data_IF_047958163233
#
_entry.id   IF_047958163233
#
_cell.length_a   1.000
_cell.length_b   1.000
_cell.length_c   1.000
_cell.angle_alpha   90.00
_cell.angle_beta   90.00
_cell.angle_gamma   90.00
#
_symmetry.space_group_name_H-M   'P 1'
#
loop_
_entity.id
_entity.type
_entity.pdbx_description
1 polymer ?
#
# COMPACT_ATOMS: atom_id res chain seq x y z
N UNK A 1 44.66 20.69 41.02
CA UNK A 1 42.88 20.99 40.51
C UNK A 1 42.61 20.44 39.66
N UNK A 2 42.16 19.42 39.15
CA UNK A 2 41.60 19.07 38.11
C UNK A 2 39.68 19.40 37.85
N UNK A 3 39.72 19.93 36.46
CA UNK A 3 38.43 19.67 35.83
C UNK A 3 37.96 18.50 34.79
N UNK A 4 37.41 17.34 35.68
CA UNK A 4 37.36 16.24 34.74
C UNK A 4 36.06 16.65 33.87
N UNK A 5 36.53 15.98 32.32
CA UNK A 5 35.20 16.20 31.55
C UNK A 5 34.56 14.87 31.33
N UNK A 6 33.57 14.68 31.81
CA UNK A 6 32.65 13.66 31.61
C UNK A 6 32.37 13.08 30.48
N UNK A 7 32.27 11.66 29.67
CA UNK A 7 32.01 11.20 28.63
C UNK A 7 30.41 11.29 28.09
N UNK A 8 29.85 11.90 27.60
CA UNK A 8 28.13 11.66 27.29
C UNK A 8 28.10 10.23 26.54
N UNK A 9 26.90 9.51 27.29
CA UNK A 9 26.97 8.32 26.72
C UNK A 9 25.15 8.22 25.56
N UNK A 10 25.79 7.48 24.83
CA UNK A 10 24.50 6.58 23.92
C UNK A 10 24.64 7.31 22.64
N UNK A 11 25.73 6.63 21.55
CA UNK A 11 25.07 6.82 20.46
C UNK A 11 24.09 5.51 19.40
N UNK A 12 22.61 6.28 19.78
CA UNK A 12 21.89 4.75 19.21
C UNK A 12 22.80 4.55 17.73
N UNK A 13 23.28 2.86 17.80
CA UNK A 13 23.12 2.61 16.34
C UNK A 13 22.31 2.63 15.88
N UNK A 14 21.78 3.32 14.63
CA UNK A 14 21.11 3.28 13.34
C UNK A 14 21.27 1.62 12.82
N UNK A 15 19.75 1.01 13.31
CA UNK A 15 19.90 -0.50 12.62
C UNK A 15 20.01 -0.29 11.96
N UNK A 16 20.48 -0.57 10.72
CA UNK A 16 21.05 -0.67 8.91
C UNK A 16 19.22 -1.57 8.90
N UNK A 17 18.49 -1.42 8.11
CA UNK A 17 17.65 -2.17 7.22
C UNK A 17 18.58 -3.56 6.82
N UNK A 18 18.12 -4.98 7.49
CA UNK A 18 18.72 -5.87 6.73
C UNK A 18 18.30 -5.60 5.30
N UNK A 19 19.33 -5.76 3.97
CA UNK A 19 18.68 -6.39 2.79
C UNK A 19 19.28 -7.83 3.00
N UNK A 20 18.24 -8.28 2.56
CA UNK A 20 18.83 -9.64 2.55
C UNK A 20 19.63 -10.22 1.51
N UNK A 21 20.73 -10.72 1.80
CA UNK A 21 21.89 -11.52 1.68
C UNK A 21 21.14 -11.54 -0.17
N UNK A 22 22.03 -10.84 -1.33
CA UNK A 22 21.97 -11.06 -2.98
C UNK A 22 22.76 -13.04 -3.29
N UNK A 23 22.91 -13.68 -2.15
CA UNK A 23 23.32 -15.18 -2.06
C UNK A 23 22.43 -16.21 -2.69
N UNK A 24 21.15 -15.92 -2.94
CA UNK A 24 20.40 -17.22 -2.68
C UNK A 24 19.60 -16.87 -4.65
N UNK A 25 20.10 -15.81 -5.36
CA UNK A 25 19.99 -15.94 -6.73
C UNK A 25 21.20 -16.55 -7.63
N UNK A 26 21.39 -17.55 -7.35
CA UNK A 26 22.16 -18.81 -7.85
C UNK A 26 21.54 -19.59 -7.86
N UNK A 27 20.55 -20.53 -8.32
CA UNK A 27 19.99 -21.98 -9.06
C UNK A 27 18.98 -21.79 -9.62
N UNK A 28 18.82 -21.27 -11.13
CA UNK A 28 17.56 -21.21 -11.55
C UNK A 28 16.95 -22.71 -11.99
N UNK A 29 15.70 -23.60 -11.89
CA UNK A 29 15.17 -24.06 -12.07
C UNK A 29 15.16 -25.22 -11.36
N UNK A 30 13.81 -25.49 -11.04
CA UNK A 30 12.69 -26.42 -10.47
C UNK A 30 12.47 -26.14 -8.42
N UNK A 31 11.89 -24.91 -8.94
CA UNK A 31 11.14 -24.92 -7.48
C UNK A 31 9.72 -25.16 -7.61
N UNK A 32 9.04 -26.05 -7.27
CA UNK A 32 7.62 -26.94 -7.35
C UNK A 32 6.98 -26.30 -6.06
N UNK A 33 5.60 -26.37 -6.29
CA UNK A 33 4.75 -25.78 -5.67
C UNK A 33 5.28 -25.61 -4.12
N UNK A 34 5.69 -26.63 -3.34
CA UNK A 34 6.53 -26.92 -1.56
C UNK A 34 7.78 -25.69 -1.59
N UNK A 35 8.57 -25.57 -2.60
CA UNK A 35 9.65 -24.19 -2.89
C UNK A 35 8.75 -23.11 -2.60
N UNK A 36 7.92 -22.59 -3.41
CA UNK A 36 7.24 -21.73 -3.02
C UNK A 36 6.22 -21.43 -1.72
N UNK A 37 6.19 -22.65 -0.70
CA UNK A 37 5.44 -22.69 0.31
C UNK A 37 6.35 -22.30 1.03
N UNK A 38 7.36 -23.14 1.47
CA UNK A 38 8.59 -22.88 1.97
C UNK A 38 9.54 -21.22 2.22
N UNK A 39 9.45 -20.81 0.83
CA UNK A 39 9.65 -19.28 0.77
C UNK A 39 8.71 -18.16 1.27
N UNK A 40 7.52 -18.89 1.32
CA UNK A 40 6.04 -17.98 1.92
C UNK A 40 6.46 -18.13 3.41
N UNK A 41 6.25 -19.17 4.01
CA UNK A 41 6.74 -19.40 5.09
C UNK A 41 8.05 -18.81 5.91
N UNK A 42 8.55 -18.80 5.27
CA UNK A 42 10.28 -17.47 5.75
C UNK A 42 9.77 -16.18 5.72
N UNK A 43 9.02 -15.99 4.68
CA UNK A 43 8.50 -14.51 4.74
C UNK A 43 7.17 -14.61 5.90
N UNK A 44 7.00 -15.10 6.18
CA UNK A 44 5.67 -15.01 7.44
C UNK A 44 6.27 -15.25 8.52
N UNK A 45 7.84 -15.55 8.62
CA UNK A 45 8.31 -16.03 9.85
C UNK A 45 9.50 -14.83 10.13
N UNK A 46 9.22 -14.00 8.88
CA UNK A 46 10.49 -12.89 8.77
C UNK A 46 9.81 -11.54 9.03
N UNK A 47 8.62 -11.43 9.43
CA UNK A 47 7.32 -10.10 9.54
C UNK A 47 7.86 -9.90 11.30
N UNK A 48 7.88 -8.60 11.59
CA UNK A 48 8.25 -8.11 12.83
C UNK A 48 6.40 -8.66 13.55
N UNK A 49 6.58 -9.31 15.04
CA UNK A 49 5.46 -8.92 15.50
C UNK A 49 5.01 -8.22 15.41
N UNK A 50 3.34 -8.31 14.94
CA UNK A 50 2.83 -7.09 15.24
C UNK A 50 2.90 -6.14 13.55
N UNK A 51 3.30 -6.24 12.58
CA UNK A 51 3.16 -5.13 11.39
C UNK A 51 1.39 -5.02 10.56
N UNK A 52 1.02 -4.25 11.08
CA UNK A 52 -0.22 -3.58 10.98
C UNK A 52 -0.04 -2.71 9.40
N UNK A 53 0.70 -3.02 8.71
CA UNK A 53 0.92 -1.75 7.45
C UNK A 53 1.20 -3.21 6.62
N UNK A 54 0.21 -3.36 5.86
CA UNK A 54 0.75 -4.39 4.30
C UNK A 54 0.64 -3.43 3.08
N UNK A 55 1.73 -3.83 2.72
CA UNK A 55 2.24 -2.58 1.08
C UNK A 55 2.56 -3.53 0.32
N UNK A 56 1.63 -3.97 -1.44
CA UNK A 56 2.19 -4.34 -2.32
C UNK A 56 2.31 -3.36 -2.75
N UNK A 57 3.78 -4.23 -3.36
CA UNK A 57 4.38 -3.38 -4.81
C UNK A 57 4.36 -4.05 -6.00
N UNK A 58 5.13 -3.36 -7.41
CA UNK A 58 5.17 -4.37 -8.54
C UNK A 58 4.98 -3.80 -9.64
N UNK A 59 5.40 -4.12 -10.63
CA UNK A 59 5.33 -3.36 -12.24
C UNK A 59 4.12 -3.03 -12.46
N UNK A 60 3.62 -1.78 -12.97
CA UNK A 60 2.41 -1.69 -13.71
C UNK A 60 1.89 -2.17 -13.99
N UNK A 61 0.53 -2.76 -14.81
CA UNK A 61 -0.18 -3.47 -14.97
C UNK A 61 0.09 -5.03 -14.52
N UNK A 62 0.49 -5.32 -13.37
CA UNK A 62 0.67 -6.81 -12.99
C UNK A 62 -0.49 -7.03 -12.30
N UNK A 63 -1.36 -6.06 -12.07
CA UNK A 63 -2.66 -6.82 -11.09
C UNK A 63 -3.06 -6.15 -9.90
N UNK A 64 -2.20 -5.14 -9.05
CA UNK A 64 -2.33 -5.00 -8.19
C UNK A 64 -3.42 -4.54 -7.30
N UNK A 65 -4.55 -3.85 -7.86
CA UNK A 65 -5.82 -3.46 -8.11
C UNK A 65 -6.74 -4.78 -7.72
N UNK A 66 -6.52 -5.48 -8.73
CA UNK A 66 -7.20 -6.91 -8.78
C UNK A 66 -6.70 -7.46 -7.67
N UNK A 67 -5.53 -7.71 -6.90
CA UNK A 67 -5.40 -8.97 -5.78
C UNK A 67 -5.51 -8.06 -4.41
N UNK A 68 -5.98 -6.30 -4.55
CA UNK A 68 -6.61 -5.63 -2.96
C UNK A 68 -8.15 -6.18 -3.18
N UNK A 69 -8.47 -6.06 -4.69
CA UNK A 69 -9.96 -6.42 -4.28
C UNK A 69 -10.54 -7.91 -4.30
N UNK A 70 -9.91 -8.56 -4.42
CA UNK A 70 -9.71 -9.71 -4.29
C UNK A 70 -9.90 -10.41 -3.19
N UNK A 71 -8.46 -9.51 -2.16
CA UNK A 71 -8.64 -9.75 -0.77
C UNK A 71 -9.85 -9.18 -0.14
N UNK A 72 -10.33 -7.90 -0.50
CA UNK A 72 -11.26 -7.02 -0.04
C UNK A 72 -12.47 -8.04 0.24
N UNK A 73 -12.85 -8.94 -1.01
CA UNK A 73 -14.12 -9.21 -1.75
C UNK A 73 -14.00 -10.76 -0.15
N UNK A 74 -12.85 -11.11 -0.72
CA UNK A 74 -13.25 -12.58 0.28
C UNK A 74 -13.16 -12.21 1.95
N UNK A 75 -12.52 -11.25 2.30
CA UNK A 75 -12.44 -10.52 3.60
C UNK A 75 -14.14 -10.63 3.91
N UNK A 76 -14.82 -9.46 2.88
CA UNK A 76 -16.32 -9.30 2.97
C UNK A 76 -17.18 -10.27 2.96
N UNK A 77 -17.11 -11.71 2.25
CA UNK A 77 -17.53 -13.06 2.33
C UNK A 77 -17.23 -13.59 3.65
N UNK A 78 -15.73 -13.75 4.13
CA UNK A 78 -15.96 -14.31 5.34
C UNK A 78 -16.29 -13.76 6.40
N UNK A 79 -15.95 -12.45 6.72
CA UNK A 79 -15.96 -11.73 7.95
C UNK A 79 -16.86 -10.22 7.71
N UNK A 80 -18.57 -10.54 7.37
CA UNK A 80 -19.19 -9.40 6.84
C UNK A 80 -19.55 -8.57 7.73
N UNK A 81 -19.39 -8.45 9.10
CA UNK A 81 -19.25 -7.74 9.94
C UNK A 81 -18.11 -6.91 10.32
N UNK A 82 -17.19 -7.00 9.45
CA UNK A 82 -15.55 -6.05 9.18
C UNK A 82 -16.45 -4.49 8.85
N UNK A 83 -16.03 -3.90 9.08
CA UNK A 83 -15.41 -1.87 8.58
C UNK A 83 -14.61 -1.90 8.11
N UNK A 84 -14.31 -2.39 6.87
CA UNK A 84 -13.41 -1.37 5.82
C UNK A 84 -13.85 -0.70 5.12
N UNK A 85 -12.90 0.23 5.76
CA UNK A 85 -12.90 1.77 4.69
C UNK A 85 -11.87 1.99 3.34
N UNK A 86 -11.88 2.64 2.82
CA UNK A 86 -11.16 2.60 1.64
C UNK A 86 -11.60 2.93 0.14
N UNK A 87 -10.48 2.99 -0.86
CA UNK A 87 -10.41 3.04 -1.87
C UNK A 87 -9.57 2.45 -2.97
N UNK A 88 -9.98 2.63 -4.16
CA UNK A 88 -9.10 1.49 -5.36
C UNK A 88 -8.86 2.85 -5.77
N UNK A 89 -8.24 2.22 -7.16
CA UNK A 89 -8.05 2.57 -8.38
C UNK A 89 -8.52 2.24 -9.67
N UNK A 90 -9.40 3.05 -10.48
CA UNK A 90 -9.74 2.12 -11.68
C UNK A 90 -8.94 3.00 -13.11
N UNK A 91 -8.52 2.24 -14.07
CA UNK A 91 -8.06 2.53 -15.15
C UNK A 91 -9.43 2.97 -15.63
N UNK A 92 -9.83 4.27 -16.37
CA UNK A 92 -10.07 4.42 -17.18
C UNK A 92 -9.70 4.28 -18.89
N UNK A 93 -10.43 3.71 -20.00
CA UNK A 93 -9.58 3.14 -21.47
C UNK A 93 -11.29 3.51 -22.49
N UNK A 94 -11.07 4.21 -23.55
CA UNK A 94 -11.79 4.11 -24.84
C UNK A 94 -11.08 3.19 -25.96
N UNK A 95 -11.64 2.20 -26.05
CA UNK A 95 -11.27 0.91 -26.62
C UNK A 95 -9.77 0.68 -26.21
N UNK A 96 -8.42 0.57 -26.33
CA UNK A 96 -7.31 0.38 -26.30
C UNK A 96 -6.83 0.88 -25.59
N UNK A 97 -7.02 2.86 -25.49
CA UNK A 97 -6.35 3.44 -25.28
C UNK A 97 -6.45 4.02 -23.64
N UNK A 98 -5.95 3.74 -22.51
CA UNK A 98 -6.01 4.67 -21.11
C UNK A 98 -6.16 6.18 -21.48
N UNK A 99 -7.25 6.46 -21.08
CA UNK A 99 -7.71 7.68 -21.25
C UNK A 99 -6.99 8.86 -19.71
N UNK A 100 -7.02 7.75 -18.50
CA UNK A 100 -7.55 8.07 -17.09
C UNK A 100 -7.46 7.17 -16.10
N UNK A 101 -7.51 7.45 -14.50
CA UNK A 101 -7.73 7.26 -13.94
C UNK A 101 -9.08 7.58 -12.96
N UNK A 102 -9.99 7.05 -12.28
CA UNK A 102 -10.69 7.04 -11.22
C UNK A 102 -10.64 6.80 -9.82
N UNK A 103 -11.18 7.24 -8.79
CA UNK A 103 -11.44 6.59 -7.60
C UNK A 103 -12.54 5.80 -7.55
N UNK A 104 -12.55 5.03 -7.33
CA UNK A 104 -13.77 3.79 -6.27
C UNK A 104 -13.84 3.67 -5.16
N UNK A 105 -14.61 4.35 -4.38
CA UNK A 105 -14.89 3.82 -3.03
C UNK A 105 -15.26 2.83 -2.83
N UNK A 106 -15.00 2.05 -1.77
CA UNK A 106 -15.65 0.32 -1.19
C UNK A 106 -17.55 -0.02 -1.39
N UNK A 107 -17.73 1.31 -1.33
CA UNK A 107 -19.59 1.37 -1.42
C UNK A 107 -19.66 1.79 -2.88
N UNK A 108 -19.15 2.05 -3.79
CA UNK A 108 -19.48 2.21 -5.02
C UNK A 108 -19.19 3.93 -5.44
N UNK A 109 -18.93 4.80 -4.56
CA UNK A 109 -18.73 6.23 -5.61
C UNK A 109 -17.93 5.93 -6.15
N UNK A 110 -17.48 6.88 -7.07
CA UNK A 110 -16.79 7.17 -8.13
C UNK A 110 -16.43 8.87 -8.10
N UNK A 111 -15.13 9.23 -8.52
CA UNK A 111 -14.92 10.29 -9.12
C UNK A 111 -13.61 10.08 -10.13
N UNK A 112 -13.38 11.14 -10.73
CA UNK A 112 -11.69 11.29 -11.46
C UNK A 112 -10.62 11.68 -10.63
N UNK A 113 -9.49 11.41 -10.77
CA UNK A 113 -8.29 10.86 -10.28
C UNK A 113 -7.48 12.03 -11.23
N UNK A 114 -7.31 10.99 -12.28
CA UNK A 114 -6.37 12.11 -13.85
C UNK A 114 -7.19 11.52 -15.04
N UNK A 115 -7.06 12.78 -15.99
CA UNK A 115 -7.40 12.59 -17.39
C UNK A 115 -6.34 13.31 -18.57
N UNK A 116 -6.56 12.29 -19.06
CA UNK A 116 -5.37 12.97 -20.21
C UNK A 116 -6.15 14.15 -21.42
N UNK A 117 -7.61 13.86 -20.88
CA UNK A 117 -8.75 15.15 -21.87
C UNK A 117 -8.76 16.03 -20.38
N UNK A 118 -7.93 17.46 -21.49
CA UNK A 118 -8.15 18.57 -20.90
C UNK A 118 -10.05 18.80 -20.91
N UNK A 119 -10.63 19.04 -19.58
CA UNK A 119 -11.89 19.25 -19.22
C UNK A 119 -12.46 21.16 -19.20
N UNK A 120 -11.70 21.43 -18.71
CA UNK A 120 -11.80 23.02 -18.08
C UNK A 120 -10.50 23.93 -18.51
N UNK A 121 -10.90 25.61 -18.03
CA UNK A 121 -9.82 26.13 -18.05
C UNK A 121 -9.18 25.92 -17.33
N UNK A 122 -9.52 25.41 -15.62
CA UNK A 122 -8.73 25.34 -14.56
C UNK A 122 -7.98 23.70 -14.68
N UNK A 123 -8.31 22.96 -15.57
CA UNK A 123 -7.57 22.15 -15.48
C UNK A 123 -5.97 22.44 -16.31
N UNK A 124 -6.19 23.10 -16.71
CA UNK A 124 -4.70 24.13 -17.62
C UNK A 124 -4.07 23.97 -16.51
N UNK A 125 -3.98 24.17 -15.15
CA UNK A 125 -3.02 24.59 -14.25
C UNK A 125 -2.96 22.93 -13.33
N UNK A 126 -3.55 22.25 -13.67
CA UNK A 126 -3.29 20.87 -12.74
C UNK A 126 -2.20 20.35 -12.68
N UNK A 127 -1.41 19.80 -11.64
CA UNK A 127 -0.25 18.82 -11.91
C UNK A 127 -0.48 17.84 -13.15
N UNK A 128 0.87 17.37 -13.18
CA UNK A 128 0.47 16.28 -14.66
C UNK A 128 1.76 14.78 -14.25
N UNK A 129 1.09 14.02 -14.75
CA UNK A 129 1.98 13.06 -14.73
C UNK A 129 2.09 12.38 -16.15
N UNK A 130 2.95 12.51 -16.99
CA UNK A 130 3.05 12.24 -18.15
C UNK A 130 1.85 12.95 -18.94
N UNK A 131 0.90 12.32 -19.68
CA UNK A 131 0.06 12.95 -20.74
C UNK A 131 -1.03 13.50 -19.63
N UNK A 132 -1.27 12.58 -18.42
CA UNK A 132 -2.08 12.46 -17.54
C UNK A 132 -2.54 13.86 -17.06
N UNK A 133 -3.44 14.55 -16.26
CA UNK A 133 -3.79 15.83 -15.42
C UNK A 133 -4.12 15.49 -14.57
N UNK A 134 -3.90 15.72 -13.26
CA UNK A 134 -4.22 15.15 -12.11
C UNK A 134 -5.60 16.07 -11.23
N UNK A 135 -6.73 15.83 -11.19
CA UNK A 135 -8.06 16.53 -10.71
C UNK A 135 -7.82 16.14 -9.08
N UNK A 136 -7.13 16.94 -8.11
CA UNK A 136 -6.58 16.78 -7.07
C UNK A 136 -7.85 17.32 -6.06
N UNK A 137 -8.47 18.05 -6.72
CA UNK A 137 -9.83 18.66 -5.94
C UNK A 137 -11.13 17.70 -5.88
N UNK A 138 -11.37 16.69 -6.52
CA UNK A 138 -12.37 16.08 -7.62
C UNK A 138 -11.37 14.33 -5.94
N UNK A 139 -10.45 14.03 -6.50
CA UNK A 139 -9.66 13.14 -5.23
C UNK A 139 -9.52 13.08 -4.20
N UNK A 140 -9.55 14.77 -3.75
CA UNK A 140 -9.70 14.79 -2.45
C UNK A 140 -10.90 14.99 -1.39
N UNK A 141 -12.24 15.28 -2.76
CA UNK A 141 -13.52 15.09 -2.18
C UNK A 141 -13.98 13.45 -2.08
N UNK A 142 -12.95 12.42 -2.12
CA UNK A 142 -13.60 11.39 -2.27
C UNK A 142 -12.96 10.63 -1.30
N UNK A 143 -11.26 10.81 -1.82
CA UNK A 143 -10.42 9.93 -0.72
C UNK A 143 -9.91 10.66 0.98
N UNK A 144 -9.90 11.73 1.24
CA UNK A 144 -10.05 12.36 2.56
C UNK A 144 -10.82 11.69 3.60
N UNK A 145 -12.65 12.28 3.52
CA UNK A 145 -13.32 11.41 4.07
C UNK A 145 -12.98 9.61 4.86
N UNK A 146 -12.86 9.31 3.59
CA UNK A 146 -12.37 7.97 3.50
C UNK A 146 -11.10 7.29 4.62
N UNK A 147 -10.08 8.31 4.66
CA UNK A 147 -9.04 8.82 5.82
C UNK A 147 -9.52 9.10 6.85
N UNK A 148 -10.44 9.00 7.49
CA UNK A 148 -10.84 9.72 9.14
C UNK A 148 -10.84 8.24 9.76
N UNK A 149 -9.92 8.35 10.66
CA UNK A 149 -9.56 7.67 11.91
C UNK A 149 -10.89 7.90 12.69
N UNK A 150 -11.83 6.67 12.65
CA UNK A 150 -13.11 7.05 13.78
C UNK A 150 -13.07 4.96 14.43
N UNK A 151 -13.91 5.25 15.24
CA UNK A 151 -13.86 3.68 15.89
C UNK A 151 -14.67 2.93 15.09
N UNK A 152 -14.40 1.72 15.58
CA UNK A 152 -15.12 0.57 15.08
C UNK A 152 -14.73 0.35 13.30
N UNK A 153 -13.38 1.05 13.03
CA UNK A 153 -13.23 0.73 11.89
C UNK A 153 -12.02 -0.47 12.46
N UNK A 154 -12.19 -1.82 11.29
CA UNK A 154 -11.29 -2.56 11.09
C UNK A 154 -10.20 -2.91 10.34
N UNK A 155 -10.36 -2.43 9.26
CA UNK A 155 -9.09 -2.36 8.23
C UNK A 155 -9.51 -0.86 7.73
N UNK A 156 -8.21 -0.47 6.80
CA UNK A 156 -8.04 0.31 5.77
C UNK A 156 -7.52 0.18 4.44
N UNK A 157 -7.99 0.17 3.51
CA UNK A 157 -7.44 -0.39 2.17
C UNK A 157 -7.72 1.18 1.27
N UNK A 158 -6.39 1.48 0.63
CA UNK A 158 -5.66 2.37 0.00
C UNK A 158 -5.23 1.89 -1.45
N UNK A 159 -5.54 1.87 -3.14
CA UNK A 159 -4.56 1.32 -4.07
C UNK A 159 -4.93 2.61 -4.65
N UNK A 160 -3.73 3.59 -4.88
CA UNK A 160 -2.45 3.34 -4.69
C UNK A 160 -2.01 4.68 -4.02
N UNK A 161 -1.17 4.26 -3.13
CA UNK A 161 -0.40 5.62 -2.45
C UNK A 161 1.33 5.81 -3.41
N UNK A 162 0.82 6.45 -4.68
CA UNK A 162 1.51 6.85 -5.64
C UNK A 162 1.60 8.43 -5.78
N UNK A 163 2.78 8.78 -7.16
CA UNK A 163 2.75 10.04 -7.59
C UNK A 163 1.28 11.10 -7.67
N UNK A 164 0.55 10.18 -8.05
CA UNK A 164 -0.43 10.80 -8.52
C UNK A 164 -1.21 11.39 -6.96
N UNK A 165 -1.47 11.19 -6.06
CA UNK A 165 -2.46 10.61 -4.98
C UNK A 165 -1.71 11.84 -4.11
N UNK A 166 -0.43 11.67 -3.84
CA UNK A 166 0.74 12.85 -3.58
C UNK A 166 0.69 14.08 -3.85
N UNK A 167 0.13 14.30 -4.92
CA UNK A 167 -0.90 16.07 -5.39
C UNK A 167 -1.23 16.34 -4.26
N UNK A 168 -1.15 15.76 -3.57
CA UNK A 168 -2.81 16.62 -2.38
C UNK A 168 -1.73 16.42 -1.44
N UNK A 169 -1.68 17.82 -0.94
CA UNK A 169 -0.64 18.02 0.28
C UNK A 169 -1.63 17.51 1.97
N UNK A 170 -2.79 17.08 1.73
CA UNK A 170 -3.69 16.85 2.85
C UNK A 170 -3.81 14.86 2.67
N UNK A 171 -3.23 14.52 1.82
CA UNK A 171 -3.19 12.67 1.50
C UNK A 171 -1.94 12.16 2.33
N UNK A 172 -1.23 12.49 1.84
CA UNK A 172 -0.34 11.47 2.38
C UNK A 172 -0.72 11.79 4.25
N UNK A 173 -0.57 13.26 4.86
CA UNK A 173 -0.42 13.45 6.46
C UNK A 173 -1.78 12.47 7.16
N UNK A 174 -2.80 12.15 5.71
CA UNK A 174 -4.35 11.34 6.42
C UNK A 174 -3.84 10.03 6.33
N UNK A 175 -2.59 9.69 5.59
CA UNK A 175 -2.37 7.87 5.62
C UNK A 175 -0.97 7.84 6.62
N UNK A 176 -0.73 8.78 7.05
CA UNK A 176 0.23 8.85 8.27
C UNK A 176 -0.70 8.79 9.56
N UNK A 177 -1.68 9.50 9.88
CA UNK A 177 -2.45 9.59 11.05
C UNK A 177 -3.06 8.15 10.97
N UNK A 178 -3.49 7.40 9.97
CA UNK A 178 -3.62 5.89 9.75
C UNK A 178 -3.10 4.94 10.20
N UNK A 179 -1.75 5.16 10.11
CA UNK A 179 -0.51 4.42 10.24
C UNK A 179 -0.01 4.49 11.78
N UNK A 180 -0.10 5.33 12.33
CA UNK A 180 -0.42 5.60 13.73
C UNK A 180 -1.31 4.89 14.75
N UNK A 181 -1.98 4.66 13.94
CA UNK A 181 -3.52 4.40 14.55
C UNK A 181 -3.34 2.58 14.75
N UNK A 182 -3.29 2.07 15.70
CA UNK A 182 -3.43 0.72 15.95
C UNK A 182 -4.21 -0.60 14.99
N UNK A 183 -4.85 -0.12 13.97
CA UNK A 183 -6.20 -0.50 12.81
C UNK A 183 -5.06 -1.11 11.51
N UNK A 184 -5.16 -1.99 10.70
CA UNK A 184 -4.59 -2.95 10.03
C UNK A 184 -4.27 -1.59 9.08
N UNK A 185 -3.58 -1.30 7.91
CA UNK A 185 -3.31 -0.82 6.68
C UNK A 185 -2.95 -1.58 5.61
N UNK A 186 -4.13 -1.71 4.72
CA UNK A 186 -3.37 -2.83 3.49
C UNK A 186 -3.46 -1.79 2.29
N UNK A 187 -2.41 -1.65 1.54
CA UNK A 187 -1.97 -0.74 0.60
C UNK A 187 -1.05 -1.16 -0.45
N UNK A 188 -2.06 -0.22 -1.52
CA UNK A 188 -0.25 -0.35 -2.91
C UNK A 188 0.62 0.24 -3.24
N UNK A 189 1.51 0.58 -3.35
CA UNK A 189 2.86 1.49 -3.68
C UNK A 189 3.83 0.94 -5.00
N UNK A 190 3.99 2.00 -5.85
CA UNK A 190 4.75 2.12 -6.90
C UNK A 190 5.71 1.23 -6.55
N UNK A 191 6.45 0.72 -7.48
CA UNK A 191 8.02 0.54 -7.66
C UNK A 191 8.91 1.49 -7.62
N UNK A 192 10.04 1.38 -7.11
CA UNK A 192 11.01 2.21 -7.46
C UNK A 192 11.59 2.35 -9.07
N UNK A 193 11.28 3.42 -9.81
CA UNK A 193 11.73 3.19 -11.09
C UNK A 193 13.34 4.03 -10.68
N UNK A 194 14.47 3.63 -11.52
CA UNK A 194 15.78 4.43 -12.06
C UNK A 194 16.37 4.99 -11.11
N UNK A 195 16.12 4.69 -9.29
CA UNK A 195 16.51 4.84 -8.26
C UNK A 195 15.53 6.40 -7.67
N UNK A 196 14.96 6.87 -8.51
CA UNK A 196 13.88 7.96 -7.65
C UNK A 196 13.28 7.74 -7.17
N UNK A 197 13.21 7.51 -5.80
CA UNK A 197 12.09 7.45 -4.76
C UNK A 197 11.35 8.37 -5.09
N UNK A 198 9.84 8.01 -4.22
CA UNK A 198 9.32 9.22 -3.92
C UNK A 198 8.93 9.31 -2.92
N UNK A 199 9.55 10.45 -2.06
CA UNK A 199 9.55 10.47 -0.38
C UNK A 199 8.50 10.38 0.24
N UNK A 200 7.29 10.75 -0.08
CA UNK A 200 5.86 9.59 0.75
C UNK A 200 6.02 8.22 0.31
N UNK A 201 6.26 7.46 -0.42
CA UNK A 201 6.65 6.34 -0.92
C UNK A 201 7.53 5.65 -0.15
N UNK A 202 8.43 6.16 -0.37
CA UNK A 202 9.88 5.97 0.57
C UNK A 202 9.60 5.79 1.82
N UNK A 203 8.82 6.80 2.91
CA UNK A 203 8.72 6.67 4.02
C UNK A 203 7.83 5.46 3.89
N UNK A 204 6.58 5.19 4.05
CA UNK A 204 5.64 4.17 3.99
C UNK A 204 6.95 2.88 3.85
N UNK A 205 7.02 3.18 2.91
CA UNK A 205 8.37 1.16 2.56
C UNK A 205 9.24 1.05 3.61
N UNK A 206 9.92 2.29 3.95
CA UNK A 206 10.49 2.07 5.38
C UNK A 206 9.82 2.27 6.70
N UNK A 207 8.98 2.06 6.89
CA UNK A 207 8.10 2.27 8.06
C UNK A 207 8.39 1.36 9.03
N UNK A 208 8.44 1.35 10.11
CA UNK A 208 8.78 -0.09 10.74
C UNK A 208 8.14 -1.28 10.98
N UNK A 209 6.77 -0.91 10.80
CA UNK A 209 5.51 -2.33 10.93
C UNK A 209 4.66 -2.11 9.50
N UNK A 210 5.55 -1.92 8.42
CA UNK A 210 5.60 -2.26 7.43
C UNK A 210 6.14 -3.80 7.03
N UNK A 211 5.16 -4.84 6.30
CA UNK A 211 5.23 -5.78 5.85
C UNK A 211 5.14 -5.32 4.16
N UNK A 212 6.38 -5.64 3.15
CA UNK A 212 5.96 -5.44 1.92
C UNK A 212 6.29 -6.77 1.23
N UNK A 213 5.07 -7.00 0.00
CA UNK A 213 5.02 -8.09 -0.54
C UNK A 213 5.35 -7.41 -1.94
N UNK A 214 6.11 -8.26 -2.98
CA UNK A 214 5.97 -7.83 -4.63
C UNK A 214 5.46 -8.91 -5.13
N UNK A 215 4.44 -8.00 -6.02
CA UNK A 215 3.69 -8.58 -7.01
C UNK A 215 4.05 -9.14 -8.29
N UNK A 216 4.58 -10.28 -8.94
CA UNK A 216 4.39 -10.75 -10.16
C UNK A 216 3.82 -11.52 -10.82
N UNK A 217 3.55 -11.80 -11.88
CA UNK A 217 2.47 -12.81 -12.43
C UNK A 217 2.63 -14.22 -11.91
N UNK A 218 3.66 -14.65 -11.62
CA UNK A 218 3.65 -16.03 -10.94
C UNK A 218 3.41 -16.43 -9.10
N UNK A 219 3.32 -15.46 -8.62
CA UNK A 219 2.57 -15.13 -7.19
C UNK A 219 1.40 -14.53 -7.17
N UNK A 220 0.34 -14.67 -7.73
CA UNK A 220 -0.64 -13.39 -7.65
C UNK A 220 -1.73 -14.28 -6.44
N UNK A 221 -1.81 -15.25 -6.43
CA UNK A 221 -2.69 -16.26 -5.98
C UNK A 221 -2.15 -16.47 -4.80
N UNK A 222 -1.22 -17.11 -4.62
CA UNK A 222 -0.30 -17.51 -3.22
C UNK A 222 -0.33 -16.14 -2.16
N UNK A 223 0.12 -14.98 -3.24
CA UNK A 223 0.24 -13.50 -2.52
C UNK A 223 -1.24 -13.36 -1.94
N UNK A 224 -2.65 -13.57 -2.55
CA UNK A 224 -3.72 -13.08 -2.09
C UNK A 224 -3.89 -13.79 -0.79
N UNK A 225 -3.72 -15.32 -1.11
CA UNK A 225 -3.90 -15.99 0.37
C UNK A 225 -3.35 -15.60 1.61
N UNK A 226 -1.69 -15.54 1.09
CA UNK A 226 -0.90 -15.08 2.31
C UNK A 226 -1.10 -13.61 3.05
N UNK A 227 -1.70 -12.48 2.18
CA UNK A 227 -2.48 -11.30 2.55
C UNK A 227 -3.15 -11.71 3.51
N UNK A 228 -4.46 -12.04 2.78
CA UNK A 228 -5.45 -12.29 3.63
C UNK A 228 -5.53 -12.83 4.87
N UNK A 229 -4.38 -14.58 5.01
CA UNK A 229 -4.59 -15.10 6.27
C UNK A 229 -3.80 -14.05 7.40
N UNK A 230 -2.55 -12.74 6.80
CA UNK A 230 -2.32 -12.03 7.70
C UNK A 230 -3.56 -11.05 8.54
N UNK A 231 -3.82 -10.51 7.77
CA UNK A 231 -4.89 -9.55 7.57
C UNK A 231 -6.11 -10.28 8.85
N UNK A 232 -6.24 -11.55 8.68
CA UNK A 232 -7.62 -12.09 9.88
C UNK A 232 -6.85 -12.61 10.80
N UNK A 233 -5.82 -12.53 11.18
CA UNK A 233 -4.85 -12.95 12.50
C UNK A 233 -4.73 -11.93 13.38
N UNK A 234 -5.13 -10.55 12.47
CA UNK A 234 -4.91 -9.50 13.32
C UNK A 234 -5.96 -8.96 13.71
N UNK A 235 -7.08 -9.05 13.00
CA UNK A 235 -8.38 -8.81 13.05
C UNK A 235 -8.89 -9.42 14.68
N UNK A 236 -9.60 -8.85 15.52
CA UNK A 236 -10.20 -8.57 16.42
C UNK A 236 -10.82 -10.43 16.63
N UNK A 237 -10.76 -11.28 17.17
CA UNK A 237 -11.91 -12.14 17.42
C UNK A 237 -12.67 -12.26 18.26
N UNK A 238 -13.91 -11.50 17.14
CA UNK A 238 -15.11 -11.35 17.63
C UNK A 238 -15.91 -12.65 18.48
N UNK A 239 -15.07 -13.71 18.81
CA UNK A 239 -15.90 -14.67 19.16
C UNK A 239 -17.02 -14.49 19.68
N UNK A 240 -18.31 -14.35 19.00
CA UNK A 240 -19.64 -15.18 19.28
C UNK A 240 -20.48 -14.30 20.77
N UNK A 241 -21.12 -13.34 20.92
CA UNK A 241 -22.13 -13.14 21.43
C UNK A 241 -23.02 -13.94 21.57
#
# INVERSE_FOLDING_TARGET
MGHRLQPIPGSRRRQKAQVLPTSVIRSRAGAGRDGYKRAMAMAMAAAPAGSKCFLVTGPPGVGKTTLITRVVEALRTSHPHLNIQGFYTREVREGSDRIGFEVVTLDGKRGPLASSKVSSTESLRWPTVGKYKVDVASFESLALPLLQVKEGIDLFIVDEVGKMELFSSSFFPAVLRVLDCNIPFFATIPIVKFGRDIPGVARLRNHPGATIFTLNPGNRDAMKDAIYSQIVNLLPNKSKC
#
